data_IF_074534873266
#
_entry.id   IF_074534873266
#
_cell.length_a   1.000
_cell.length_b   1.000
_cell.length_c   1.000
_cell.angle_alpha   90.00
_cell.angle_beta   90.00
_cell.angle_gamma   90.00
#
_symmetry.space_group_name_H-M   'P 1'
#
loop_
_entity.id
_entity.type
_entity.pdbx_description
1 polymer ?
#
# COMPACT_ATOMS: atom_id res chain seq x y z
N UNK A 1 -11.11 40.37 -12.13
CA UNK A 1 -12.03 39.54 -11.63
C UNK A 1 -12.88 39.32 -12.13
N UNK A 2 -13.64 37.67 -12.09
CA UNK A 2 -14.78 37.12 -12.72
C UNK A 2 -14.86 37.02 -13.53
N UNK A 3 -14.70 35.69 -14.21
CA UNK A 3 -15.61 34.68 -14.50
C UNK A 3 -16.85 34.94 -15.95
N UNK A 4 -16.16 34.31 -16.94
CA UNK A 4 -17.37 33.56 -17.75
C UNK A 4 -17.27 32.67 -18.50
N UNK A 5 -17.86 31.13 -17.74
CA UNK A 5 -18.02 30.33 -18.33
C UNK A 5 -18.37 29.75 -19.83
N UNK A 6 -17.58 29.06 -20.86
CA UNK A 6 -18.37 28.44 -22.03
C UNK A 6 -18.48 26.92 -22.63
N UNK A 7 -18.99 26.38 -22.04
CA UNK A 7 -19.63 24.87 -23.46
C UNK A 7 -18.63 24.09 -23.75
N UNK A 8 -18.98 22.72 -24.02
CA UNK A 8 -20.21 22.20 -23.95
C UNK A 8 -20.45 20.83 -23.29
N UNK A 9 -21.70 20.24 -23.15
CA UNK A 9 -21.61 18.90 -22.86
C UNK A 9 -22.22 18.03 -23.92
N UNK A 10 -21.78 16.76 -24.05
CA UNK A 10 -22.14 15.74 -25.20
C UNK A 10 -23.13 14.84 -23.80
N UNK A 11 -24.42 14.82 -24.35
CA UNK A 11 -25.65 14.13 -24.24
C UNK A 11 -25.77 12.86 -24.84
N UNK A 12 -25.36 11.34 -24.39
CA UNK A 12 -25.59 10.47 -24.93
C UNK A 12 -26.54 9.74 -24.45
N UNK A 13 -27.69 9.28 -24.92
CA UNK A 13 -29.11 8.47 -24.38
C UNK A 13 -28.60 6.98 -24.65
N UNK A 14 -28.44 5.98 -23.90
CA UNK A 14 -28.02 4.62 -24.61
C UNK A 14 -28.92 4.12 -23.18
N UNK A 15 -30.29 3.50 -23.63
CA UNK A 15 -30.62 2.73 -22.51
C UNK A 15 -29.72 1.42 -22.62
N UNK A 16 -29.77 0.03 -21.42
CA UNK A 16 -30.11 -1.34 -22.28
C UNK A 16 -28.86 -1.58 -20.71
N UNK A 17 -29.20 -2.70 -20.09
CA UNK A 17 -29.07 -2.99 -19.48
C UNK A 17 -27.89 -3.85 -18.45
N UNK A 18 -28.25 -4.97 -17.40
CA UNK A 18 -27.60 -5.06 -16.56
C UNK A 18 -26.16 -5.27 -15.72
N UNK A 19 -26.93 -4.56 -14.33
CA UNK A 19 -26.36 -4.57 -13.05
C UNK A 19 -26.19 -6.19 -12.83
N UNK A 20 -24.85 -6.46 -13.23
CA UNK A 20 -24.40 -7.60 -12.69
C UNK A 20 -23.09 -7.41 -11.49
N UNK A 21 -23.50 -7.14 -10.18
CA UNK A 21 -22.57 -7.17 -9.28
C UNK A 21 -21.53 -8.42 -9.02
N UNK A 22 -20.61 -7.86 -9.72
CA UNK A 22 -19.73 -9.19 -9.48
C UNK A 22 -19.37 -9.07 -7.78
N UNK A 23 -19.39 -9.38 -6.90
CA UNK A 23 -19.32 -9.60 -5.59
C UNK A 23 -17.34 -10.04 -5.38
N UNK A 24 -16.09 -9.27 -6.10
CA UNK A 24 -15.13 -9.14 -6.08
C UNK A 24 -14.32 -9.32 -4.57
N UNK A 25 -14.75 -10.56 -4.39
CA UNK A 25 -14.14 -11.66 -3.24
C UNK A 25 -12.26 -10.87 -3.64
N UNK A 26 -12.37 -9.47 -2.90
CA UNK A 26 -10.55 -9.56 -2.56
C UNK A 26 -9.77 -9.94 -1.71
N UNK A 27 -9.50 -11.49 -2.11
CA UNK A 27 -9.05 -12.57 -1.88
C UNK A 27 -7.22 -11.74 -0.92
N UNK A 28 -6.83 -11.46 -0.23
CA UNK A 28 -5.80 -10.75 -0.24
C UNK A 28 -4.54 -11.44 -0.76
N UNK A 29 -4.04 -10.85 -1.62
CA UNK A 29 -3.54 -12.00 -2.64
C UNK A 29 -2.25 -11.85 -2.41
N UNK A 30 -1.79 -12.78 -1.82
CA UNK A 30 0.05 -13.00 -1.20
C UNK A 30 1.15 -12.41 -1.55
N UNK A 31 0.55 -12.25 -3.23
CA UNK A 31 1.46 -11.49 -3.96
C UNK A 31 2.44 -9.88 -3.35
N UNK A 32 1.75 -9.22 -3.06
CA UNK A 32 2.63 -8.18 -2.33
C UNK A 32 3.22 -8.72 -1.02
N UNK A 33 3.37 -9.58 -0.53
CA UNK A 33 4.68 -10.09 0.58
C UNK A 33 5.39 -10.73 -0.52
N UNK A 34 4.96 -11.34 -1.60
CA UNK A 34 6.50 -12.00 -2.59
C UNK A 34 6.76 -10.63 -3.09
N UNK A 35 6.38 -9.32 -3.49
CA UNK A 35 7.31 -8.49 -4.00
C UNK A 35 8.79 -8.54 -3.25
N UNK A 36 9.39 -8.01 -3.87
CA UNK A 36 10.83 -7.73 -2.97
C UNK A 36 10.91 -6.48 -2.06
N UNK A 37 11.42 -6.91 -1.43
CA UNK A 37 11.87 -5.30 -0.11
C UNK A 37 12.47 -4.36 -0.85
N UNK A 38 11.56 -3.11 -1.02
CA UNK A 38 11.81 -2.33 -1.18
C UNK A 38 13.20 -1.08 -1.06
N UNK A 39 13.71 -1.55 0.17
CA UNK A 39 15.09 -0.76 0.09
C UNK A 39 16.31 -1.49 -0.60
N UNK A 40 16.44 -2.95 -0.25
CA UNK A 40 17.35 -3.92 -1.07
C UNK A 40 17.40 -4.01 -2.46
N UNK A 41 16.14 -4.13 -2.50
CA UNK A 41 15.38 -5.10 -3.50
C UNK A 41 15.72 -6.75 -4.18
N UNK A 42 16.10 -7.43 -3.31
CA UNK A 42 16.92 -8.65 -2.98
C UNK A 42 15.87 -9.33 -2.25
N UNK A 43 15.77 -9.25 -1.25
CA UNK A 43 14.71 -10.10 -0.12
C UNK A 43 13.63 -9.94 0.27
N UNK A 44 12.89 -10.97 0.15
CA UNK A 44 11.58 -10.73 0.34
C UNK A 44 10.80 -9.92 1.37
N UNK A 45 9.81 -9.31 1.21
CA UNK A 45 8.96 -8.65 2.70
C UNK A 45 8.66 -9.44 3.98
N UNK A 46 9.44 -9.41 4.66
CA UNK A 46 9.57 -10.32 5.79
C UNK A 46 9.62 -9.42 7.43
N UNK A 47 10.09 -7.91 7.12
CA UNK A 47 10.23 -6.99 7.90
C UNK A 47 8.99 -6.05 8.29
N UNK A 48 7.76 -6.66 9.22
CA UNK A 48 6.79 -5.78 9.72
C UNK A 48 7.76 -4.54 10.36
N UNK A 49 7.12 -3.12 9.92
CA UNK A 49 7.33 -2.12 10.73
C UNK A 49 6.17 -1.65 11.74
N UNK A 50 6.27 -1.34 12.85
CA UNK A 50 5.39 -1.38 13.62
C UNK A 50 5.25 0.38 14.25
N UNK A 51 4.11 0.72 14.26
CA UNK A 51 3.77 2.25 14.44
C UNK A 51 2.55 1.89 15.54
N UNK A 52 2.25 2.49 16.36
CA UNK A 52 1.07 2.67 17.22
C UNK A 52 0.16 0.91 17.67
N UNK A 53 -0.56 1.33 16.69
CA UNK A 53 -1.41 -0.27 16.43
C UNK A 53 -1.63 -0.67 14.73
N UNK A 54 -0.42 -0.13 14.03
CA UNK A 54 -0.89 -0.11 12.54
C UNK A 54 1.12 -0.76 12.53
N UNK A 55 0.99 -1.31 11.30
CA UNK A 55 2.48 -1.84 10.62
C UNK A 55 2.19 -1.90 9.03
N UNK A 56 3.93 -1.94 8.49
CA UNK A 56 3.91 -1.48 7.19
C UNK A 56 4.79 -2.36 6.23
N UNK A 57 4.25 -3.57 5.99
CA UNK A 57 5.28 -4.73 5.09
C UNK A 57 6.08 -4.40 4.23
N UNK A 58 6.66 -3.47 3.75
CA UNK A 58 7.15 -2.66 2.44
C UNK A 58 9.10 -2.96 2.53
N UNK A 59 9.38 -3.90 3.68
CA UNK A 59 10.49 -3.82 3.82
C UNK A 59 11.01 -5.06 4.70
N UNK A 60 12.25 -5.89 3.98
CA UNK A 60 12.95 -7.13 4.67
C UNK A 60 13.13 -6.78 6.28
N UNK A 61 13.38 -8.22 6.61
CA UNK A 61 13.44 -7.71 8.33
C UNK A 61 15.00 -7.09 8.69
N UNK A 62 15.93 -8.10 8.24
CA UNK A 62 17.69 -7.02 8.07
C UNK A 62 17.32 -5.62 7.62
N UNK A 63 16.29 -5.14 6.94
CA UNK A 63 16.54 -3.86 6.38
C UNK A 63 15.95 -2.87 7.27
N UNK A 64 14.84 -3.30 7.87
CA UNK A 64 14.10 -3.19 9.03
C UNK A 64 14.44 -2.59 9.86
N UNK A 65 15.40 -3.42 10.86
CA UNK A 65 16.22 -3.54 11.40
C UNK A 65 17.20 -2.18 11.86
N UNK A 66 18.10 -2.07 9.94
CA UNK A 66 18.66 -0.78 10.10
C UNK A 66 17.97 0.28 10.81
N UNK A 67 16.51 0.25 9.63
CA UNK A 67 16.15 1.80 9.88
C UNK A 67 15.63 2.03 11.50
N UNK A 68 15.15 0.60 12.13
CA UNK A 68 15.09 1.11 13.28
C UNK A 68 15.97 1.18 14.30
N UNK A 69 17.27 0.80 14.26
CA UNK A 69 18.13 1.20 14.79
C UNK A 69 18.95 2.34 14.68
N UNK A 70 19.21 3.18 13.50
CA UNK A 70 19.32 4.08 12.95
C UNK A 70 18.30 5.05 12.66
N UNK A 71 17.23 5.05 14.06
CA UNK A 71 16.04 5.75 14.06
C UNK A 71 15.34 6.35 13.03
N UNK A 72 15.85 5.91 11.95
CA UNK A 72 15.17 6.16 10.45
C UNK A 72 13.52 6.14 10.70
N UNK A 73 12.56 7.24 9.85
CA UNK A 73 11.32 7.12 10.29
C UNK A 73 10.58 6.22 9.48
N UNK A 74 9.53 5.37 9.51
CA UNK A 74 8.71 4.13 8.34
C UNK A 74 8.68 5.10 7.28
N UNK A 75 9.41 4.15 6.06
CA UNK A 75 9.72 4.77 4.55
C UNK A 75 7.89 4.79 3.66
N UNK A 76 6.66 4.03 5.08
CA UNK A 76 5.69 4.34 3.83
C UNK A 76 4.90 5.72 4.57
N UNK A 77 5.22 5.80 5.64
CA UNK A 77 3.88 6.98 6.19
C UNK A 77 5.30 8.26 7.15
N UNK A 78 6.42 8.06 6.97
CA UNK A 78 6.72 8.84 7.83
C UNK A 78 7.07 8.72 9.73
N UNK A 79 6.62 8.02 9.72
CA UNK A 79 5.99 7.81 11.32
C UNK A 79 6.85 7.03 12.52
N UNK A 80 7.41 7.18 13.45
CA UNK A 80 8.67 6.84 14.82
C UNK A 80 8.25 5.33 14.45
N UNK A 81 9.58 4.57 14.28
CA UNK A 81 9.28 2.85 13.90
C UNK A 81 9.71 2.51 15.46
N UNK A 82 8.82 2.04 16.01
CA UNK A 82 8.40 1.16 17.74
C UNK A 82 9.06 0.15 17.43
N UNK A 83 8.78 -1.14 17.08
CA UNK A 83 9.17 -2.33 16.64
C UNK A 83 9.45 -2.88 15.28
N UNK A 84 10.43 -3.70 15.46
CA UNK A 84 10.31 -4.11 13.92
C UNK A 84 10.08 -5.89 14.48
N UNK A 85 9.16 -6.82 13.74
CA UNK A 85 9.14 -8.52 14.06
C UNK A 85 9.21 -8.63 12.68
N UNK A 86 9.93 -10.00 12.56
CA UNK A 86 10.19 -10.66 11.49
C UNK A 86 8.75 -12.08 11.09
N UNK A 87 8.38 -11.34 10.03
CA UNK A 87 6.93 -12.24 9.72
C UNK A 87 7.43 -13.53 8.95
N UNK A 88 6.56 -14.29 9.38
CA UNK A 88 6.52 -15.79 8.54
C UNK A 88 4.94 -15.75 8.37
N UNK A 89 5.14 -16.36 7.08
CA UNK A 89 3.43 -16.74 6.68
C UNK A 89 3.45 -18.67 6.61
N UNK A 90 1.74 -18.64 7.14
CA UNK A 90 1.56 -20.00 7.51
C UNK A 90 0.00 -20.37 6.99
#
# INVERSE_FOLDING_TARGET
MESKTNSSYPRTTSEGDSQDTLDMETECQPEAILEPCKLCRVRPRNGNIIHGRTAHLITCFPCARKLHKFHAPCPGCGQVIQKVIKTFIA
#
